data_IF_278325579235
#
_entry.id   IF_278325579235
#
_cell.length_a   1.000
_cell.length_b   1.000
_cell.length_c   1.000
_cell.angle_alpha   90.00
_cell.angle_beta   90.00
_cell.angle_gamma   90.00
#
_symmetry.space_group_name_H-M   'P 1'
#
loop_
_entity.id
_entity.type
_entity.pdbx_description
1 polymer ?
#
# COMPACT_ATOMS: atom_id res chain seq x y z
N UNK A 1 70.91 -4.43 1.09
CA UNK A 1 70.66 -4.91 2.66
C UNK A 1 69.36 -4.36 2.85
N UNK A 2 68.54 -3.43 2.32
CA UNK A 2 67.78 -1.91 2.85
C UNK A 2 66.24 -2.44 2.55
N UNK A 3 66.42 -3.27 1.68
CA UNK A 3 65.45 -3.98 0.66
C UNK A 3 64.10 -4.96 1.10
N UNK A 4 64.98 -5.86 1.64
CA UNK A 4 64.38 -7.03 1.97
C UNK A 4 64.07 -6.57 3.50
N UNK A 5 64.68 -6.00 4.73
CA UNK A 5 63.99 -5.15 5.29
C UNK A 5 62.61 -4.81 5.14
N UNK A 6 62.31 -3.49 4.80
CA UNK A 6 61.24 -3.35 4.59
C UNK A 6 60.26 -3.89 3.96
N UNK A 7 60.45 -4.70 2.92
CA UNK A 7 58.82 -5.82 2.73
C UNK A 7 59.10 -6.56 4.15
N UNK A 8 59.60 -7.53 4.80
CA UNK A 8 59.01 -7.37 5.77
C UNK A 8 58.71 -6.73 6.83
N UNK A 9 58.80 -5.57 6.95
CA UNK A 9 58.27 -4.53 8.08
C UNK A 9 56.98 -4.05 7.19
N UNK A 10 56.61 -4.47 6.32
CA UNK A 10 55.03 -4.08 5.74
C UNK A 10 54.22 -5.64 5.45
N UNK A 11 55.10 -6.66 5.80
CA UNK A 11 53.82 -7.84 5.62
C UNK A 11 53.56 -8.41 7.24
N UNK A 12 54.35 -7.89 8.14
CA UNK A 12 53.99 -7.78 9.60
C UNK A 12 53.18 -6.63 9.94
N UNK A 13 52.77 -5.55 9.02
CA UNK A 13 51.76 -4.76 9.91
C UNK A 13 50.27 -5.62 8.89
N UNK A 14 50.04 -5.98 8.06
CA UNK A 14 49.12 -6.61 7.25
C UNK A 14 48.33 -7.58 8.70
N UNK A 15 49.48 -8.51 9.44
CA UNK A 15 49.46 -9.36 10.44
C UNK A 15 48.65 -8.91 11.25
N UNK A 16 48.99 -8.00 12.01
CA UNK A 16 48.66 -7.29 13.11
C UNK A 16 47.49 -6.51 12.95
N UNK A 17 47.19 -5.89 11.87
CA UNK A 17 46.08 -4.94 11.63
C UNK A 17 44.76 -5.82 10.86
N UNK A 18 44.90 -7.22 10.41
CA UNK A 18 43.43 -8.43 10.67
C UNK A 18 43.69 -8.46 11.69
N UNK A 19 44.80 -9.24 13.03
CA UNK A 19 43.89 -9.51 14.16
C UNK A 19 43.36 -7.98 15.06
N UNK A 20 43.82 -6.84 15.06
CA UNK A 20 43.29 -5.69 15.80
C UNK A 20 41.57 -5.58 15.04
N UNK A 21 41.58 -5.55 13.92
CA UNK A 21 39.82 -5.47 13.75
C UNK A 21 39.13 -6.77 13.91
N UNK A 22 39.67 -7.92 14.27
CA UNK A 22 38.81 -8.98 14.68
C UNK A 22 38.60 -8.88 16.06
N UNK A 23 39.19 -8.13 17.16
CA UNK A 23 38.64 -8.21 18.11
C UNK A 23 38.06 -7.01 18.79
N UNK A 24 38.00 -5.78 17.53
CA UNK A 24 37.42 -4.41 18.01
C UNK A 24 35.47 -4.97 17.30
N UNK A 25 35.98 -5.64 16.28
CA UNK A 25 34.16 -6.46 15.99
C UNK A 25 33.48 -7.44 16.99
N UNK A 26 34.26 -8.03 17.83
CA UNK A 26 33.85 -8.88 18.85
C UNK A 26 33.72 -7.96 20.58
N UNK A 27 34.03 -6.90 20.62
CA UNK A 27 33.71 -6.25 22.09
C UNK A 27 32.38 -4.74 22.09
N UNK A 28 32.14 -4.91 20.41
CA UNK A 28 30.62 -3.89 20.68
C UNK A 28 29.54 -4.65 19.92
N UNK A 29 29.13 -5.02 21.00
CA UNK A 29 27.44 -5.82 21.27
C UNK A 29 26.79 -4.93 20.36
N UNK A 30 27.04 -3.70 20.31
CA UNK A 30 26.08 -2.70 19.64
C UNK A 30 26.19 -3.20 17.62
N UNK A 31 27.43 -3.63 17.25
CA UNK A 31 27.50 -4.13 15.83
C UNK A 31 26.86 -5.66 15.87
N UNK A 32 26.64 -5.93 16.23
CA UNK A 32 26.05 -7.25 16.31
C UNK A 32 24.60 -7.08 16.12
N UNK A 33 23.59 -5.79 16.21
CA UNK A 33 22.51 -5.77 16.20
C UNK A 33 22.14 -5.32 14.66
N UNK A 34 22.93 -4.78 14.03
CA UNK A 34 23.59 -4.50 12.86
C UNK A 34 24.00 -4.93 11.97
N UNK A 35 24.16 -6.69 12.40
CA UNK A 35 24.85 -7.89 11.50
C UNK A 35 23.98 -8.25 11.56
N UNK A 36 22.71 -8.75 11.65
CA UNK A 36 21.88 -9.87 12.58
C UNK A 36 20.56 -9.22 11.62
N UNK A 37 20.75 -9.49 10.26
CA UNK A 37 19.96 -9.74 9.10
C UNK A 37 18.82 -10.22 9.60
N UNK A 38 17.56 -9.25 9.68
CA UNK A 38 15.62 -9.91 9.94
C UNK A 38 15.37 -10.95 8.64
N UNK A 39 15.92 -11.79 9.68
CA UNK A 39 15.68 -13.06 9.02
C UNK A 39 13.82 -13.03 8.65
N UNK A 40 13.54 -12.75 7.72
CA UNK A 40 12.19 -12.64 7.13
C UNK A 40 11.42 -14.22 7.51
N UNK A 41 11.00 -14.37 8.81
CA UNK A 41 10.00 -15.79 9.17
C UNK A 41 9.33 -15.59 7.67
N UNK A 42 9.52 -16.49 6.66
CA UNK A 42 8.17 -16.66 5.47
C UNK A 42 7.34 -17.53 6.68
N UNK A 43 6.23 -16.77 6.87
CA UNK A 43 4.96 -17.90 7.26
C UNK A 43 4.58 -18.39 6.57
N UNK A 44 5.06 -19.88 6.42
CA UNK A 44 4.62 -20.79 5.98
C UNK A 44 3.08 -21.43 5.90
N UNK A 45 2.57 -20.51 5.35
CA UNK A 45 1.34 -20.34 4.99
C UNK A 45 0.91 -21.73 4.36
N UNK A 46 0.20 -22.54 4.62
CA UNK A 46 -0.10 -24.13 3.81
C UNK A 46 -1.21 -23.57 2.97
N UNK A 47 -0.84 -24.06 1.78
CA UNK A 47 -1.94 -23.99 0.54
C UNK A 47 -3.23 -24.92 0.68
N UNK A 48 -4.25 -23.94 1.31
CA UNK A 48 -5.36 -24.37 1.37
C UNK A 48 -5.68 -24.18 0.43
N UNK A 49 -5.81 -24.99 -0.82
CA UNK A 49 -6.90 -24.88 -2.10
C UNK A 49 -8.16 -25.15 -1.81
N UNK A 50 -9.07 -24.72 -2.69
CA UNK A 50 -10.65 -24.40 -2.30
C UNK A 50 -11.08 -23.84 -1.46
N UNK A 51 -10.20 -22.99 -0.30
CA UNK A 51 -10.95 -21.70 0.11
C UNK A 51 -11.43 -20.79 -0.49
N UNK A 52 -12.83 -19.99 -0.01
CA UNK A 52 -12.72 -18.77 -0.25
C UNK A 52 -12.25 -17.99 -0.33
N UNK A 53 -11.22 -17.56 -1.27
CA UNK A 53 -10.66 -15.88 -1.23
C UNK A 53 -11.04 -14.99 -0.80
N UNK A 54 -10.98 -13.78 -0.16
CA UNK A 54 -11.16 -12.77 -0.31
C UNK A 54 -10.53 -11.44 -1.03
N UNK A 55 -9.22 -11.92 -1.10
CA UNK A 55 -8.14 -11.10 -2.07
C UNK A 55 -8.92 -10.23 -3.03
N UNK A 56 -9.92 -10.55 -4.27
CA UNK A 56 -10.52 -10.20 -5.23
C UNK A 56 -11.01 -9.09 -4.88
N UNK A 57 -11.90 -9.06 -3.63
CA UNK A 57 -12.60 -7.56 -2.85
C UNK A 57 -11.66 -6.65 -2.32
N UNK A 58 -10.34 -6.62 -2.47
CA UNK A 58 -9.81 -5.84 -2.14
C UNK A 58 -8.85 -5.43 -3.56
N UNK A 59 -9.42 -5.35 -4.11
CA UNK A 59 -8.67 -5.01 -5.67
C UNK A 59 -9.26 -3.66 -6.53
N UNK A 60 -8.51 -3.16 -6.76
CA UNK A 60 -9.15 -1.77 -7.99
C UNK A 60 -9.73 -2.37 -8.99
N UNK A 61 -11.16 -1.80 -9.24
CA UNK A 61 -11.76 -2.21 -10.20
C UNK A 61 -12.38 -0.63 -10.98
N UNK A 62 -12.61 -0.87 -12.11
CA UNK A 62 -13.13 0.49 -13.39
C UNK A 62 -14.13 0.40 -12.64
N UNK A 63 -14.82 1.70 -12.95
CA UNK A 63 -16.12 2.28 -12.65
C UNK A 63 -16.96 1.59 -14.54
N UNK A 64 -18.40 1.75 -14.33
CA UNK A 64 -19.07 1.05 -15.16
C UNK A 64 -20.27 2.26 -15.29
N UNK A 65 -19.95 3.87 -15.52
CA UNK A 65 -21.04 4.42 -15.94
C UNK A 65 -22.22 4.29 -16.98
N UNK A 66 -21.80 3.47 -17.94
CA UNK A 66 -22.68 3.14 -18.73
C UNK A 66 -23.47 2.48 -17.98
N UNK A 67 -25.12 2.19 -18.45
CA UNK A 67 -25.88 1.02 -17.93
C UNK A 67 -25.66 0.10 -18.50
N UNK A 68 -25.46 -1.45 -17.74
CA UNK A 68 -25.23 -2.52 -17.82
C UNK A 68 -26.99 -3.47 -17.51
N UNK A 69 -27.15 -4.59 -18.79
CA UNK A 69 -28.00 -4.90 -18.65
C UNK A 69 -27.61 -6.45 -17.61
N UNK A 70 -28.00 -6.97 -16.72
CA UNK A 70 -27.48 -7.76 -15.75
C UNK A 70 -28.78 -9.20 -16.08
N UNK A 71 -27.73 -10.56 -16.62
CA UNK A 71 -28.19 -11.27 -16.85
C UNK A 71 -29.38 -12.38 -15.45
N UNK A 72 -30.67 -12.40 -15.77
CA UNK A 72 -31.37 -12.48 -14.42
C UNK A 72 -31.20 -14.00 -14.73
N UNK A 73 -31.32 -15.01 -13.63
CA UNK A 73 -31.60 -16.84 -13.92
C UNK A 73 -32.68 -16.26 -12.74
N UNK A 74 -33.74 -17.52 -13.05
CA UNK A 74 -35.11 -17.50 -12.07
C UNK A 74 -35.69 -16.86 -12.09
N UNK A 75 -36.56 -16.55 -11.44
CA UNK A 75 -37.75 -15.69 -11.27
C UNK A 75 -37.72 -14.67 -10.63
N UNK A 76 -37.58 -13.32 -11.24
CA UNK A 76 -37.31 -12.10 -10.58
C UNK A 76 -38.65 -11.32 -10.20
N UNK A 77 -39.40 -10.88 -8.66
CA UNK A 77 -40.80 -10.60 -8.84
C UNK A 77 -40.64 -9.45 -9.41
N UNK A 78 -42.17 -9.27 -9.97
CA UNK A 78 -42.56 -7.63 -10.78
C UNK A 78 -43.10 -6.72 -10.19
N UNK A 79 -43.55 -7.41 -8.90
CA UNK A 79 -43.79 -6.29 -7.48
C UNK A 79 -42.43 -5.53 -7.10
N UNK A 80 -41.48 -6.45 -7.11
CA UNK A 80 -39.90 -5.36 -6.74
C UNK A 80 -39.45 -4.62 -7.98
N UNK A 81 -40.00 -2.94 -7.64
CA UNK A 81 -39.60 -1.65 -8.05
C UNK A 81 -38.67 -1.04 -7.44
N UNK A 82 -37.69 -0.55 -8.04
CA UNK A 82 -36.60 0.34 -6.98
C UNK A 82 -35.12 0.23 -7.79
N UNK A 83 -34.39 1.16 -6.68
CA UNK A 83 -33.11 1.04 -7.27
C UNK A 83 -32.54 0.80 -5.97
N UNK A 84 -31.42 -0.10 -5.69
CA UNK A 84 -30.63 -0.64 -4.32
C UNK A 84 -29.38 -0.09 -4.33
N UNK A 85 -28.97 0.73 -4.16
CA UNK A 85 -27.77 1.55 -3.77
C UNK A 85 -26.57 0.83 -2.46
N UNK A 86 -25.73 0.96 -2.77
CA UNK A 86 -24.48 0.51 -2.16
C UNK A 86 -23.21 1.28 -1.64
N UNK A 87 -22.36 1.53 -1.18
CA UNK A 87 -21.21 1.85 -1.11
C UNK A 87 -19.99 0.86 -0.64
N UNK A 88 -18.84 0.70 -1.29
CA UNK A 88 -17.89 0.09 -0.85
C UNK A 88 -16.49 0.89 -1.68
N UNK A 89 -15.56 0.08 -0.81
CA UNK A 89 -14.28 0.48 -1.76
C UNK A 89 -13.81 0.10 -2.34
N UNK A 90 -13.66 0.60 -3.67
CA UNK A 90 -13.48 0.47 -5.34
C UNK A 90 -11.98 1.20 -6.44
N UNK A 91 -11.10 1.51 -5.36
CA UNK A 91 -9.87 2.25 -5.94
C UNK A 91 -9.39 1.83 -4.57
N UNK A 92 -7.90 1.24 -4.94
CA UNK A 92 -7.14 0.92 -3.43
C UNK A 92 -5.47 1.67 -3.87
N UNK A 93 -5.49 2.05 -5.30
CA UNK A 93 -4.25 2.48 -5.38
C UNK A 93 -4.35 4.30 -6.52
N UNK A 94 -3.20 5.20 -6.09
CA UNK A 94 -2.82 6.37 -6.35
C UNK A 94 -1.60 5.92 -7.64
N UNK A 95 -1.27 6.16 -8.48
CA UNK A 95 -0.20 5.72 -9.12
C UNK A 95 0.90 4.96 -8.56
N UNK A 96 1.71 5.49 -7.34
CA UNK A 96 2.66 4.10 -7.71
C UNK A 96 2.46 3.28 -5.74
N UNK A 97 1.37 4.58 -5.11
CA UNK A 97 1.12 4.64 -3.58
C UNK A 97 -0.09 3.30 -3.36
N UNK A 98 -0.04 2.59 -2.55
CA UNK A 98 -1.33 1.52 -2.43
C UNK A 98 -1.10 2.26 -0.90
N UNK A 99 -2.92 2.03 -0.69
CA UNK A 99 -3.92 2.23 0.81
C UNK A 99 -3.18 0.71 1.51
N UNK A 100 -2.95 0.92 2.62
CA UNK A 100 -2.70 -0.59 3.49
C UNK A 100 -3.65 -0.86 4.37
N UNK A 101 -5.24 -0.14 4.44
CA UNK A 101 -6.03 -0.71 4.75
C UNK A 101 -7.80 -0.80 3.77
N UNK A 102 -8.44 -1.88 4.47
CA UNK A 102 -9.56 -1.93 3.48
C UNK A 102 -10.44 -0.87 3.68
N UNK A 103 -10.61 0.00 4.39
CA UNK A 103 -11.54 1.55 5.22
C UNK A 103 -10.89 2.69 4.12
N UNK A 104 -9.25 2.14 3.75
CA UNK A 104 -9.13 3.91 3.33
C UNK A 104 -9.43 3.74 1.55
N UNK A 105 -9.53 2.48 0.68
CA UNK A 105 -9.98 2.47 -0.61
C UNK A 105 -11.26 3.50 -1.15
N UNK A 106 -11.21 4.40 -2.09
CA UNK A 106 -11.87 5.42 -2.40
C UNK A 106 -13.66 4.89 -2.72
N UNK A 107 -14.38 5.29 -2.21
CA UNK A 107 -15.95 5.17 -2.31
C UNK A 107 -16.37 5.03 -3.76
N UNK A 108 -16.23 3.47 -4.49
CA UNK A 108 -17.47 3.37 -5.31
C UNK A 108 -18.86 3.26 -5.01
N UNK A 109 -19.88 3.76 -5.57
CA UNK A 109 -21.28 4.02 -5.74
C UNK A 109 -21.77 2.83 -6.45
N UNK A 110 -22.40 1.65 -6.16
CA UNK A 110 -23.19 0.83 -6.95
C UNK A 110 -24.63 1.11 -7.00
N UNK A 111 -25.24 0.77 -7.75
CA UNK A 111 -26.45 0.52 -8.39
C UNK A 111 -27.20 -0.36 -9.07
N UNK A 112 -27.88 -1.17 -8.41
CA UNK A 112 -28.87 -2.04 -9.08
C UNK A 112 -30.39 -1.74 -9.46
N UNK A 113 -30.65 -1.11 -10.08
CA UNK A 113 -31.87 -0.71 -11.26
C UNK A 113 -32.99 -1.91 -11.31
N UNK A 114 -33.62 -2.14 -10.97
CA UNK A 114 -34.98 -2.88 -10.88
C UNK A 114 -36.14 -2.57 -11.01
N UNK A 115 -36.83 -3.03 -12.85
CA UNK A 115 -37.96 -2.45 -13.01
C UNK A 115 -38.69 -3.56 -13.86
N UNK A 116 -39.54 -3.89 -13.92
CA UNK A 116 -40.78 -4.62 -14.55
C UNK A 116 -39.82 -6.15 -14.78
N UNK A 117 -39.08 -6.54 -14.30
CA UNK A 117 -38.69 -7.99 -13.93
C UNK A 117 -37.22 -8.07 -14.61
N UNK A 118 -36.55 -6.37 -15.53
CA UNK A 118 -35.46 -6.50 -15.49
C UNK A 118 -34.39 -5.63 -15.06
N UNK A 119 -33.23 -6.17 -14.57
CA UNK A 119 -32.31 -5.65 -13.59
C UNK A 119 -31.06 -4.80 -14.27
N UNK A 120 -30.37 -4.10 -13.94
CA UNK A 120 -29.56 -2.82 -14.81
C UNK A 120 -28.42 -2.44 -13.90
N UNK A 121 -26.93 -2.37 -14.01
CA UNK A 121 -25.88 -2.35 -13.04
C UNK A 121 -25.11 -0.82 -13.37
N UNK A 122 -24.64 -0.07 -12.83
CA UNK A 122 -23.99 0.79 -13.22
C UNK A 122 -23.01 1.35 -11.72
N UNK A 123 -21.77 0.85 -11.77
CA UNK A 123 -21.04 2.20 -10.69
C UNK A 123 -20.73 2.94 -10.99
N UNK A 124 -20.19 4.44 -10.23
CA UNK A 124 -19.21 5.03 -10.20
C UNK A 124 -18.64 6.05 -8.86
N UNK A 125 -17.32 6.36 -9.26
CA UNK A 125 -16.80 6.68 -7.94
C UNK A 125 -17.11 7.87 -7.55
N UNK A 126 -17.07 8.10 -6.32
CA UNK A 126 -17.61 9.13 -5.35
C UNK A 126 -16.77 10.58 -5.68
N UNK A 127 -17.10 11.47 -6.07
CA UNK A 127 -16.28 12.43 -6.75
C UNK A 127 -15.72 13.23 -5.21
N UNK A 128 -15.33 12.73 -4.19
CA UNK A 128 -14.95 13.24 -2.80
C UNK A 128 -13.70 14.32 -3.22
N UNK A 129 -13.72 15.23 -2.45
CA UNK A 129 -12.19 15.86 -2.41
C UNK A 129 -11.10 15.06 -2.31
N UNK A 130 -10.90 14.36 -1.72
CA UNK A 130 -9.94 12.72 -1.44
C UNK A 130 -9.71 12.69 -2.72
N UNK A 131 -10.64 12.18 -3.65
CA UNK A 131 -11.01 11.35 -4.49
C UNK A 131 -10.15 12.26 -5.78
N UNK A 132 -10.70 13.63 -5.86
CA UNK A 132 -10.28 14.04 -6.80
C UNK A 132 -8.61 14.76 -6.47
N UNK A 133 -8.33 15.20 -5.45
CA UNK A 133 -7.14 15.50 -4.99
C UNK A 133 -6.11 14.39 -5.80
N UNK A 134 -6.07 13.38 -5.02
CA UNK A 134 -5.45 11.88 -5.41
C UNK A 134 -5.80 11.73 -6.76
N UNK A 135 -6.40 11.83 -7.68
CA UNK A 135 -6.79 11.66 -9.03
C UNK A 135 -5.70 12.75 -9.81
N UNK A 136 -5.82 14.22 -9.42
CA UNK A 136 -5.09 15.20 -9.89
C UNK A 136 -3.40 14.93 -9.85
N UNK A 137 -2.97 14.52 -8.60
CA UNK A 137 -1.58 14.24 -7.96
C UNK A 137 -0.81 12.75 -8.43
N UNK A 138 -2.33 12.09 -8.66
CA UNK A 138 -1.59 10.35 -9.54
C UNK A 138 -1.14 9.79 -8.13
N UNK A 139 -1.13 10.38 -7.07
CA UNK A 139 -0.44 9.71 -5.74
C UNK A 139 -1.41 9.93 -4.40
N UNK A 140 -1.02 9.30 -3.11
CA UNK A 140 -2.02 9.59 -1.98
C UNK A 140 -1.58 10.55 -1.16
N UNK A 141 -2.39 11.62 -1.45
CA UNK A 141 -2.18 13.18 -1.09
C UNK A 141 -2.61 13.73 0.35
N UNK A 142 -3.56 12.56 0.79
CA UNK A 142 -4.28 13.02 2.04
C UNK A 142 -4.91 11.45 2.37
N UNK A 143 -4.03 11.74 3.69
CA UNK A 143 -4.33 10.30 4.81
C UNK A 143 -5.47 10.05 5.09
N UNK A 144 -5.77 8.59 5.14
CA UNK A 144 -6.97 7.86 5.60
C UNK A 144 -6.58 7.13 6.81
N UNK A 145 -7.78 6.46 7.26
CA UNK A 145 -7.76 5.65 8.50
C UNK A 145 -6.75 4.67 8.75
N UNK A 146 -5.67 4.35 7.39
CA UNK A 146 -4.86 3.30 7.82
C UNK A 146 -3.80 3.08 6.89
N UNK A 147 -3.57 4.82 6.17
CA UNK A 147 -2.73 4.82 5.45
C UNK A 147 -2.50 6.38 5.26
N UNK A 148 -0.81 6.63 6.11
CA UNK A 148 -0.72 7.86 6.21
C UNK A 148 -0.34 8.33 4.72
N UNK A 149 -0.66 9.70 4.37
CA UNK A 149 -0.15 10.53 2.86
C UNK A 149 1.13 10.84 3.95
N UNK A 150 2.07 10.19 2.40
CA UNK A 150 3.66 11.15 2.32
C UNK A 150 3.77 12.64 1.84
N UNK A 151 3.92 13.31 2.76
CA UNK A 151 4.14 14.69 2.94
C UNK A 151 4.87 15.00 1.70
N UNK A 152 4.69 15.84 0.49
CA UNK A 152 5.23 16.74 -0.85
C UNK A 152 6.90 16.83 -0.19
N UNK A 153 7.60 15.79 -0.65
CA UNK A 153 8.73 16.32 -0.80
C UNK A 153 9.70 18.30 -1.38
N UNK A 154 8.38 18.70 -1.85
CA UNK A 154 9.51 20.07 -1.97
C UNK A 154 8.38 20.71 -0.72
N UNK A 155 7.90 20.35 0.22
CA UNK A 155 7.08 20.95 1.68
C UNK A 155 7.88 20.78 2.29
N UNK A 156 8.71 22.01 2.77
CA UNK A 156 9.70 22.11 3.37
C UNK A 156 9.62 21.83 4.88
N UNK A 157 10.34 21.38 5.96
CA UNK A 157 10.46 20.70 7.16
C UNK A 157 9.84 21.63 8.05
N UNK A 158 9.65 23.00 8.42
CA UNK A 158 9.16 24.33 8.44
C UNK A 158 7.49 24.02 8.33
N UNK A 159 7.12 23.99 7.51
CA UNK A 159 5.34 23.64 6.84
C UNK A 159 5.03 21.97 7.77
N UNK A 160 6.11 21.57 8.06
CA UNK A 160 5.26 20.42 8.67
C UNK A 160 5.28 20.68 10.18
N UNK A 161 5.68 21.66 10.88
CA UNK A 161 5.05 22.18 12.35
C UNK A 161 4.47 23.47 11.98
N UNK A 162 3.95 23.99 11.00
CA UNK A 162 2.89 25.14 11.20
C UNK A 162 1.07 24.46 11.58
N UNK A 163 0.79 24.51 12.38
CA UNK A 163 -0.92 23.83 12.26
C UNK A 163 -1.86 24.96 11.55
N UNK A 164 -2.24 24.34 10.14
CA UNK A 164 -2.91 24.74 8.94
C UNK A 164 -4.56 24.69 10.15
N UNK A 165 -4.84 25.96 10.22
CA UNK A 165 -6.59 26.92 10.70
C UNK A 165 -7.50 26.54 9.75
N UNK A 166 -7.90 26.21 9.00
CA UNK A 166 -8.98 26.05 8.46
C UNK A 166 -10.43 27.07 9.47
N UNK A 167 -10.74 27.80 8.95
CA UNK A 167 -11.82 28.15 9.61
C UNK A 167 -13.13 27.81 8.80
N UNK A 168 -14.05 27.58 10.09
CA UNK A 168 -15.20 26.51 9.80
C UNK A 168 -15.95 28.22 8.44
#
# INVERSE_FOLDING_TARGET
MFFQTFLRFVSNLSTIAVGFLSVVVHWIPVLKRYMEGTDQKKAAVSKREGLPCIAPLLTTVEETPQVVSAQVRGHFPKWLSGSLLRIGPGKFEFGKDKYNHWFDGMALLHQFKMEKGMVTYRSKFLQSDTYKTNSVHDRIVISEFGTLALPDPCKNVFERFMSKFEPL
#
